data_IF_500893034682
#
_entry.id   IF_500893034682
#
_cell.length_a   1.000
_cell.length_b   1.000
_cell.length_c   1.000
_cell.angle_alpha   90.00
_cell.angle_beta   90.00
_cell.angle_gamma   90.00
#
_symmetry.space_group_name_H-M   'P 1'
#
loop_
_entity.id
_entity.type
_entity.pdbx_description
1 polymer ?
#
# COMPACT_ATOMS: atom_id res chain seq x y z
N UNK A 1 -7.61 -19.21 3.21
CA UNK A 1 -8.69 -18.47 2.74
C UNK A 1 -8.81 -16.86 2.98
N UNK A 2 -8.08 -16.03 1.64
CA UNK A 2 -8.38 -15.07 1.70
C UNK A 2 -10.12 -14.56 1.62
N UNK A 3 -10.40 -14.17 2.33
CA UNK A 3 -11.85 -12.90 2.35
C UNK A 3 -11.62 -11.37 1.61
N UNK A 4 -11.31 -11.96 0.71
CA UNK A 4 -10.94 -10.34 0.55
C UNK A 4 -12.27 -10.10 -0.92
N UNK A 5 -13.03 -9.09 0.09
CA UNK A 5 -13.97 -8.42 -1.23
C UNK A 5 -13.67 -7.45 -2.32
N UNK A 6 -13.44 -8.08 -3.23
CA UNK A 6 -13.24 -7.53 -4.86
C UNK A 6 -14.29 -7.06 -5.76
N UNK A 7 -14.80 -5.61 -4.86
CA UNK A 7 -15.51 -4.99 -5.76
C UNK A 7 -15.35 -4.54 -7.39
N UNK A 8 -15.73 -5.42 -8.18
CA UNK A 8 -15.61 -5.63 -9.48
C UNK A 8 -16.14 -4.40 -10.27
N UNK A 9 -15.82 -3.31 -10.72
CA UNK A 9 -16.82 -2.41 -11.58
C UNK A 9 -17.28 -3.41 -12.79
N UNK A 10 -18.37 -3.77 -12.79
CA UNK A 10 -19.24 -3.95 -14.03
C UNK A 10 -20.51 -2.61 -14.03
N UNK A 11 -20.15 -1.96 -15.12
CA UNK A 11 -21.50 -1.00 -15.39
C UNK A 11 -22.47 -1.73 -15.53
N UNK A 12 -23.32 -1.50 -14.49
CA UNK A 12 -24.98 -2.03 -13.97
C UNK A 12 -26.02 -0.59 -13.95
N UNK A 13 -26.93 -0.36 -14.90
CA UNK A 13 -27.98 0.63 -14.93
C UNK A 13 -28.11 0.89 -14.45
N UNK A 14 -28.32 2.37 -14.21
CA UNK A 14 -28.35 3.61 -12.64
C UNK A 14 -29.93 2.89 -12.46
N UNK A 15 -30.88 2.02 -13.18
CA UNK A 15 -32.40 1.63 -12.85
C UNK A 15 -32.39 0.91 -11.76
N UNK A 16 -31.18 -0.58 -11.59
CA UNK A 16 -31.30 -1.59 -10.75
C UNK A 16 -30.95 -1.05 -9.21
N UNK A 17 -30.51 0.48 -8.82
CA UNK A 17 -29.99 0.65 -7.90
C UNK A 17 -31.06 1.23 -6.75
N UNK A 18 -31.88 1.76 -7.21
CA UNK A 18 -32.86 2.41 -6.88
C UNK A 18 -33.84 1.29 -5.65
N UNK A 19 -34.60 0.08 -6.21
CA UNK A 19 -35.78 -0.40 -5.97
C UNK A 19 -34.79 -1.66 -5.34
N UNK A 20 -33.90 -1.99 -5.29
CA UNK A 20 -33.28 -3.34 -4.70
C UNK A 20 -32.41 -2.86 -3.64
N UNK A 21 -32.00 -1.76 -3.43
CA UNK A 21 -31.00 -1.51 -2.26
C UNK A 21 -32.16 -0.96 -1.19
N UNK A 22 -33.27 -0.45 -1.18
CA UNK A 22 -34.42 0.08 -0.54
C UNK A 22 -34.91 -1.07 -0.20
N UNK A 23 -35.21 -2.18 -0.60
CA UNK A 23 -35.56 -3.76 0.00
C UNK A 23 -34.86 -4.43 0.65
N UNK A 24 -33.65 -5.04 0.50
CA UNK A 24 -32.66 -5.78 1.18
C UNK A 24 -32.23 -4.89 2.01
N UNK A 25 -32.64 -3.29 2.33
CA UNK A 25 -32.20 -2.39 3.77
C UNK A 25 -33.21 -2.78 4.78
N UNK A 26 -34.53 -3.26 4.32
CA UNK A 26 -35.49 -3.48 5.22
C UNK A 26 -35.74 -4.97 5.41
N UNK A 27 -35.29 -6.10 4.95
CA UNK A 27 -35.22 -7.44 5.21
C UNK A 27 -34.29 -8.03 6.18
N UNK A 28 -33.06 -6.95 6.49
CA UNK A 28 -32.37 -7.79 7.59
C UNK A 28 -32.37 -6.16 9.17
N UNK A 29 -32.97 -6.90 9.65
CA UNK A 29 -33.64 -6.24 11.10
C UNK A 29 -32.62 -6.54 12.48
N UNK A 30 -31.12 -7.06 11.93
CA UNK A 30 -30.35 -6.94 12.76
C UNK A 30 -29.40 -5.63 12.71
N UNK A 31 -29.79 -4.83 12.90
CA UNK A 31 -28.57 -3.49 12.19
C UNK A 31 -27.18 -3.96 12.84
N UNK A 32 -26.39 -4.36 12.25
CA UNK A 32 -25.08 -5.06 11.54
C UNK A 32 -24.32 -3.16 11.75
N UNK A 33 -24.13 -2.74 12.67
CA UNK A 33 -23.43 -0.68 12.34
C UNK A 33 -22.25 -1.64 12.36
N UNK A 34 -21.64 -0.90 11.17
CA UNK A 34 -20.71 -0.69 10.54
C UNK A 34 -19.60 0.15 11.08
N UNK A 35 -18.82 -0.15 11.93
CA UNK A 35 -18.42 0.73 12.52
C UNK A 35 -16.59 0.72 11.97
N UNK A 36 -16.09 -0.10 10.93
CA UNK A 36 -14.99 0.47 10.64
C UNK A 36 -14.64 0.07 9.30
N UNK A 37 -14.04 0.60 8.44
CA UNK A 37 -14.20 0.74 6.60
C UNK A 37 -12.57 0.78 6.26
N UNK A 38 -12.45 -0.25 6.10
CA UNK A 38 -10.89 -0.78 5.28
C UNK A 38 -11.14 -0.42 4.05
N UNK A 39 -10.41 0.79 3.30
CA UNK A 39 -10.38 0.82 1.53
C UNK A 39 -9.36 0.72 0.99
N UNK A 40 -9.25 0.21 0.20
CA UNK A 40 -8.14 0.37 -1.19
C UNK A 40 -7.65 1.06 -1.55
N UNK A 41 -6.62 2.03 -2.56
CA UNK A 41 -6.35 3.22 -2.89
C UNK A 41 -6.66 3.11 -4.37
N UNK A 42 -5.46 2.06 -4.96
CA UNK A 42 -5.31 2.17 -6.40
C UNK A 42 -6.05 1.33 -7.37
N UNK A 43 -6.91 1.62 -7.79
CA UNK A 43 -8.15 1.01 -8.52
C UNK A 43 -9.96 0.26 -7.85
N UNK A 44 -9.18 1.42 -6.40
CA UNK A 44 -10.49 1.41 -5.77
C UNK A 44 -10.68 2.69 -5.83
N UNK A 45 -10.64 3.66 -4.91
CA UNK A 45 -10.46 4.98 -4.73
C UNK A 45 -10.22 5.95 -5.36
N UNK A 46 -9.28 5.56 -6.14
CA UNK A 46 -8.34 6.12 -7.16
C UNK A 46 -8.45 6.04 -8.54
N UNK A 47 -8.74 6.72 -9.64
CA UNK A 47 -8.82 6.91 -11.16
C UNK A 47 -7.05 6.09 -11.61
N UNK A 48 -7.44 5.57 -12.98
CA UNK A 48 -5.79 4.97 -13.23
C UNK A 48 -5.06 6.31 -13.62
N UNK A 49 -5.30 7.66 -13.46
CA UNK A 49 -4.51 8.66 -13.68
C UNK A 49 -4.15 8.74 -12.24
N UNK A 50 -4.35 8.34 -11.11
CA UNK A 50 -4.16 8.58 -9.82
C UNK A 50 -4.60 9.54 -9.09
N UNK A 51 -5.97 10.24 -9.92
CA UNK A 51 -6.74 11.13 -9.49
C UNK A 51 -8.05 10.94 -8.29
N UNK A 52 -8.41 11.37 -7.47
CA UNK A 52 -9.62 11.13 -6.72
C UNK A 52 -10.84 11.96 -7.35
N UNK A 53 -11.98 11.69 -7.42
CA UNK A 53 -13.18 12.29 -7.97
C UNK A 53 -13.38 13.02 -6.35
N UNK A 54 -14.63 14.43 -6.57
CA UNK A 54 -15.39 15.35 -5.75
C UNK A 54 -16.28 14.11 -5.53
N UNK A 55 -17.16 13.46 -5.95
CA UNK A 55 -18.02 12.63 -5.71
C UNK A 55 -17.43 11.51 -4.59
N UNK A 56 -16.45 10.81 -5.08
CA UNK A 56 -15.70 10.03 -3.69
C UNK A 56 -15.51 10.71 -2.36
N UNK A 57 -14.36 11.58 -2.53
CA UNK A 57 -14.49 12.57 -1.29
C UNK A 57 -15.33 12.92 -0.50
N UNK A 58 -16.67 13.46 -1.39
CA UNK A 58 -18.32 13.28 -0.26
C UNK A 58 -18.65 12.02 0.09
N UNK A 59 -18.59 11.05 -0.61
CA UNK A 59 -19.03 10.29 -0.24
C UNK A 59 -18.00 9.53 1.36
N UNK A 60 -16.69 9.93 1.19
CA UNK A 60 -15.40 9.53 2.41
C UNK A 60 -15.75 10.17 3.83
N UNK A 61 -15.85 11.67 3.54
CA UNK A 61 -16.66 12.30 4.43
C UNK A 61 -17.68 12.30 5.03
N UNK A 62 -19.08 11.76 4.12
CA UNK A 62 -20.09 11.18 5.05
C UNK A 62 -19.91 10.18 5.41
N UNK A 63 -19.17 9.26 5.15
CA UNK A 63 -18.64 7.89 6.26
C UNK A 63 -17.86 8.36 7.26
N UNK A 64 -17.09 9.25 8.06
CA UNK A 64 -16.54 9.86 8.42
C UNK A 64 -17.20 10.69 9.53
N UNK A 65 -18.15 11.25 8.95
CA UNK A 65 -19.64 12.56 9.80
C UNK A 65 -20.05 11.46 10.35
N UNK A 66 -20.62 10.25 9.88
CA UNK A 66 -21.38 9.12 10.54
C UNK A 66 -20.28 8.54 11.20
N UNK A 67 -19.45 8.79 12.06
CA UNK A 67 -18.63 8.01 12.98
C UNK A 67 -17.90 6.80 12.82
N UNK A 68 -18.06 6.30 11.10
CA UNK A 68 -17.59 5.25 10.67
C UNK A 68 -15.90 5.33 11.01
N UNK A 69 -15.04 4.60 11.45
CA UNK A 69 -13.36 4.46 11.46
C UNK A 69 -13.22 3.95 9.97
N UNK A 70 -12.83 5.39 9.07
CA UNK A 70 -12.35 4.92 7.63
C UNK A 70 -10.62 4.72 7.65
N UNK A 71 -10.19 3.63 7.21
CA UNK A 71 -8.78 3.01 7.00
C UNK A 71 -8.55 3.40 5.75
N UNK A 72 -8.13 4.09 4.69
CA UNK A 72 -7.41 4.04 3.57
C UNK A 72 -6.08 2.82 4.20
N UNK A 73 -6.14 1.75 2.82
CA UNK A 73 -5.18 1.06 3.26
C UNK A 73 -4.46 0.97 1.90
N UNK A 74 -2.99 1.37 1.61
CA UNK A 74 -2.29 1.22 0.23
C UNK A 74 -1.06 0.25 0.46
N UNK A 75 -0.32 0.12 -0.58
CA UNK A 75 1.06 -0.13 -0.73
C UNK A 75 1.98 1.26 -0.86
N UNK A 76 1.45 2.40 -0.60
CA UNK A 76 1.70 3.45 -1.06
C UNK A 76 2.26 4.01 0.37
N UNK A 77 3.48 4.80 0.20
CA UNK A 77 4.12 5.12 1.60
C UNK A 77 3.44 6.26 2.34
N UNK A 78 3.47 6.97 3.87
CA UNK A 78 2.24 8.08 3.79
C UNK A 78 2.76 8.88 3.22
N UNK A 79 3.75 9.65 2.84
CA UNK A 79 4.10 11.02 2.28
C UNK A 79 2.73 10.74 0.82
N UNK A 80 2.98 9.61 0.14
CA UNK A 80 1.64 9.33 -1.50
C UNK A 80 0.01 9.00 -0.95
N UNK A 81 0.16 8.74 0.39
CA UNK A 81 -1.07 8.67 0.91
C UNK A 81 -1.56 9.88 1.62
N UNK A 82 -1.20 10.79 2.49
CA UNK A 82 -1.48 12.67 2.50
C UNK A 82 -1.75 13.12 1.30
N UNK A 83 -1.35 13.10 0.10
CA UNK A 83 -1.20 13.59 -1.26
C UNK A 83 -2.63 13.10 -1.75
N UNK A 84 -2.96 11.83 -1.76
CA UNK A 84 -4.03 11.69 -2.67
C UNK A 84 -5.19 11.71 -1.88
N UNK A 85 -5.54 11.26 -0.68
CA UNK A 85 -6.68 10.84 0.39
C UNK A 85 -6.65 11.58 1.60
N UNK A 86 -5.05 11.43 2.41
CA UNK A 86 -5.37 12.25 3.93
C UNK A 86 -5.55 13.71 4.10
N UNK A 87 -4.88 14.35 3.25
CA UNK A 87 -5.36 15.61 3.23
C UNK A 87 -6.57 16.31 2.60
N UNK A 88 -7.50 15.29 2.02
CA UNK A 88 -8.50 15.87 1.43
C UNK A 88 -9.84 15.62 2.27
N UNK A 89 -9.41 14.56 3.04
CA UNK A 89 -10.56 13.60 4.24
C UNK A 89 -10.18 14.29 5.52
N UNK A 90 -10.83 15.02 5.93
CA UNK A 90 -10.67 15.56 7.48
C UNK A 90 -11.40 14.39 8.91
N UNK A 91 -10.65 13.89 9.42
CA UNK A 91 -10.88 13.00 10.81
C UNK A 91 -11.07 11.89 10.05
N UNK A 92 -9.95 11.25 9.26
CA UNK A 92 -9.29 10.23 9.48
C UNK A 92 -8.35 9.76 10.07
N UNK A 93 -8.38 8.73 11.35
CA UNK A 93 -7.22 8.71 11.94
C UNK A 93 -6.14 7.87 11.80
N UNK A 94 -6.59 6.48 10.83
CA UNK A 94 -5.70 5.84 11.00
C UNK A 94 -5.35 5.02 9.46
N UNK A 95 -4.24 5.24 8.96
CA UNK A 95 -4.06 4.14 7.38
C UNK A 95 -2.67 3.41 7.67
N UNK A 96 -3.15 2.44 6.51
CA UNK A 96 -2.34 1.13 6.54
C UNK A 96 -1.71 1.70 5.47
N UNK A 97 0.09 1.46 5.53
CA UNK A 97 1.05 2.18 4.55
C UNK A 97 1.78 1.25 4.05
N UNK A 98 2.25 0.96 2.90
CA UNK A 98 3.54 -0.32 2.51
C UNK A 98 3.01 -1.68 2.92
N UNK A 99 1.95 -1.85 1.58
CA UNK A 99 1.30 -3.07 1.99
C UNK A 99 0.86 -3.33 3.36
N UNK A 100 1.04 -2.83 4.57
CA UNK A 100 0.87 -3.21 5.83
C UNK A 100 1.70 -3.23 6.23
N UNK A 101 2.54 -3.05 5.96
CA UNK A 101 4.28 -2.68 6.98
C UNK A 101 4.33 -1.82 7.67
N UNK A 102 3.37 -0.77 7.77
CA UNK A 102 3.17 0.30 8.70
C UNK A 102 1.92 0.41 8.64
N UNK A 103 1.36 0.50 10.29
CA UNK A 103 -0.08 1.03 10.61
C UNK A 103 0.09 2.26 11.44
N UNK A 104 -0.52 3.10 10.84
CA UNK A 104 -0.25 4.75 11.02
C UNK A 104 -1.27 5.27 12.24
N UNK A 105 -1.00 6.18 13.41
CA UNK A 105 -1.76 6.83 13.55
C UNK A 105 -1.42 8.06 12.88
N UNK A 106 -2.76 8.47 11.99
CA UNK A 106 -2.36 9.77 11.31
C UNK A 106 -2.56 11.17 12.26
N UNK A 107 -3.20 11.65 13.20
CA UNK A 107 -3.05 12.82 13.77
C UNK A 107 -1.88 12.88 14.63
N UNK A 108 -1.75 11.74 15.16
CA UNK A 108 0.06 11.75 16.01
C UNK A 108 1.05 11.97 15.30
N UNK A 109 0.96 11.70 13.73
CA UNK A 109 1.91 11.15 12.74
C UNK A 109 3.04 10.20 13.32
N UNK A 110 2.43 9.12 14.31
CA UNK A 110 2.99 7.65 14.51
C UNK A 110 2.83 6.72 14.05
N UNK A 111 3.77 5.42 13.99
CA UNK A 111 3.39 4.22 13.53
C UNK A 111 3.23 3.41 14.85
N UNK A 112 1.99 3.00 14.70
CA UNK A 112 1.22 2.35 15.85
C UNK A 112 1.92 0.43 15.31
N UNK A 113 2.25 0.11 14.43
CA UNK A 113 2.44 -0.99 14.56
C UNK A 113 3.81 -0.62 13.02
N UNK A 114 4.71 -1.78 12.99
CA UNK A 114 5.55 -1.77 12.01
C UNK A 114 6.20 -3.36 11.59
N UNK A 115 5.81 -3.58 10.53
CA UNK A 115 6.05 -5.08 10.20
C UNK A 115 7.33 -5.01 8.59
N UNK A 116 8.38 -4.60 8.77
CA UNK A 116 9.17 -4.20 7.66
C UNK A 116 10.05 -5.61 7.41
N UNK A 117 10.92 -4.81 6.50
CA UNK A 117 12.17 -6.19 6.63
C UNK A 117 13.76 -5.34 7.18
N UNK A 118 14.07 -6.74 7.95
CA UNK A 118 15.16 -6.44 8.86
C UNK A 118 16.22 -5.93 8.07
N UNK A 119 17.20 -4.87 8.51
CA UNK A 119 18.31 -4.04 7.79
C UNK A 119 19.25 -5.62 7.27
N UNK A 120 19.28 -6.35 7.73
CA UNK A 120 20.22 -7.88 6.87
C UNK A 120 19.66 -8.61 5.67
N UNK A 121 18.23 -8.53 6.15
CA UNK A 121 17.28 -9.45 4.80
C UNK A 121 17.27 -7.89 3.69
N UNK A 122 17.08 -6.98 4.12
CA UNK A 122 16.87 -6.25 3.08
C UNK A 122 18.26 -6.13 2.36
N UNK A 123 19.48 -5.63 2.98
CA UNK A 123 20.91 -6.17 2.37
C UNK A 123 20.76 -7.01 1.77
N UNK A 124 20.71 -8.22 1.86
CA UNK A 124 20.72 -9.73 1.02
C UNK A 124 19.88 -9.71 0.04
N UNK A 125 18.84 -9.10 0.13
CA UNK A 125 17.81 -8.90 -0.65
C UNK A 125 18.47 -7.65 -2.02
N UNK A 126 19.01 -6.79 -1.76
CA UNK A 126 19.47 -5.88 -2.67
C UNK A 126 21.11 -7.24 -3.48
N UNK A 127 21.76 -6.84 -2.56
CA UNK A 127 23.13 -8.55 -3.32
C UNK A 127 22.11 -9.49 -4.49
N UNK A 128 21.28 -10.37 -3.84
CA UNK A 128 20.79 -11.00 -4.96
C UNK A 128 20.04 -10.30 -5.98
N UNK A 129 19.34 -9.22 -5.77
CA UNK A 129 18.89 -8.38 -7.15
C UNK A 129 19.77 -7.62 -7.78
N UNK A 130 20.82 -7.13 -7.55
CA UNK A 130 21.83 -6.67 -8.30
C UNK A 130 22.37 -7.89 -9.46
N UNK A 131 22.28 -8.84 -8.97
CA UNK A 131 22.85 -9.70 -10.05
C UNK A 131 21.61 -9.86 -11.43
N UNK A 132 20.84 -9.20 -11.44
CA UNK A 132 19.71 -9.23 -12.35
C UNK A 132 20.29 -7.52 -12.82
N UNK A 133 19.64 -7.58 -14.26
CA UNK A 133 19.17 -6.15 -14.35
C UNK A 133 18.15 -5.68 -14.17
N UNK A 134 17.95 -4.93 -12.48
CA UNK A 134 17.14 -4.28 -12.09
C UNK A 134 17.42 -2.61 -11.63
N UNK A 135 16.75 -2.30 -10.77
CA UNK A 135 17.33 -0.77 -10.57
C UNK A 135 16.29 -0.40 -9.18
N UNK A 136 17.03 -1.15 -8.09
CA UNK A 136 16.31 -1.27 -6.53
C UNK A 136 15.55 -0.74 -5.83
N UNK A 137 15.24 -0.22 -5.17
CA UNK A 137 14.69 1.20 -4.24
C UNK A 137 14.00 -0.04 -2.92
N UNK A 138 14.24 1.22 -1.96
CA UNK A 138 13.85 0.77 -0.57
C UNK A 138 12.77 2.01 0.10
N UNK A 139 11.33 1.53 0.56
CA UNK A 139 10.55 2.58 1.11
C UNK A 139 10.77 2.25 2.58
N UNK A 140 10.86 3.41 3.52
CA UNK A 140 11.68 3.43 4.63
C UNK A 140 10.52 4.00 5.87
N UNK A 141 10.57 4.09 6.66
CA UNK A 141 10.14 5.08 7.76
C UNK A 141 9.94 6.62 7.97
N UNK A 142 11.56 6.93 6.56
CA UNK A 142 12.11 8.12 6.82
C UNK A 142 12.03 8.52 5.29
N UNK A 143 11.23 8.02 4.23
CA UNK A 143 11.31 8.31 2.94
C UNK A 143 11.76 6.95 2.15
N UNK A 144 12.00 7.17 0.74
CA UNK A 144 12.22 6.49 -0.19
C UNK A 144 13.74 7.27 -0.87
N UNK A 145 14.20 5.71 -1.01
CA UNK A 145 16.00 5.57 -1.33
C UNK A 145 16.12 4.81 -2.69
N UNK A 146 17.41 5.25 -3.17
CA UNK A 146 17.56 4.33 -4.13
C UNK A 146 19.17 4.85 -4.47
N UNK A 147 19.88 3.59 -5.45
CA UNK A 147 21.11 3.93 -5.82
C UNK A 147 20.94 5.27 -7.03
N UNK A 148 22.45 5.77 -6.54
CA UNK A 148 22.98 6.57 -7.38
C UNK A 148 22.87 6.17 -9.09
N UNK A 149 22.65 6.53 -10.31
CA UNK A 149 22.63 6.32 -11.59
C UNK A 149 21.25 6.11 -12.07
N UNK A 150 20.15 5.57 -10.88
CA UNK A 150 18.50 5.77 -11.30
C UNK A 150 18.51 6.54 -12.52
N UNK A 151 18.46 7.72 -12.94
CA UNK A 151 18.42 8.64 -14.57
C UNK A 151 19.14 7.85 -15.35
N UNK A 152 20.06 7.00 -15.21
CA UNK A 152 20.91 6.46 -16.09
C UNK A 152 19.68 5.40 -17.21
N UNK A 153 18.89 4.82 -16.38
CA UNK A 153 17.91 3.90 -16.64
C UNK A 153 16.87 4.47 -17.48
N UNK A 154 16.45 5.29 -17.54
CA UNK A 154 15.32 5.67 -18.80
C UNK A 154 14.10 5.48 -17.57
N UNK A 155 14.09 5.04 -16.07
CA UNK A 155 13.27 4.89 -15.39
C UNK A 155 12.29 5.89 -15.42
N UNK A 156 13.08 7.08 -15.31
CA UNK A 156 11.91 8.50 -14.95
C UNK A 156 10.70 8.55 -16.04
N UNK A 157 10.90 8.79 -17.58
CA UNK A 157 10.72 8.45 -18.38
C UNK A 157 9.34 7.60 -18.61
N UNK A 158 9.92 6.57 -18.07
CA UNK A 158 8.98 5.16 -18.30
C UNK A 158 8.36 5.64 -17.24
N UNK A 159 8.10 6.05 -15.93
CA UNK A 159 7.66 5.98 -14.71
C UNK A 159 6.99 7.56 -14.47
N UNK A 160 7.05 8.31 -14.97
CA UNK A 160 7.02 10.00 -14.48
C UNK A 160 6.11 9.88 -13.20
N UNK A 161 5.07 9.18 -12.68
CA UNK A 161 4.13 9.19 -11.44
C UNK A 161 5.13 9.06 -10.37
N UNK A 162 6.38 7.97 -10.60
CA UNK A 162 7.06 7.68 -9.26
C UNK A 162 8.00 8.89 -8.78
N UNK A 163 7.51 9.56 -7.69
CA UNK A 163 8.28 10.25 -7.17
C UNK A 163 8.71 9.71 -6.03
N UNK A 164 10.18 9.88 -6.15
CA UNK A 164 11.48 9.40 -4.68
C UNK A 164 11.13 10.52 -4.21
N UNK A 165 11.05 10.62 -2.66
CA UNK A 165 10.78 11.90 -1.97
C UNK A 165 12.35 12.21 -1.10
N UNK A 166 12.82 11.48 -1.36
CA UNK A 166 13.95 11.61 -0.35
C UNK A 166 14.93 11.54 -0.90
N UNK A 167 15.68 10.69 -2.16
CA UNK A 167 17.05 10.95 -3.11
C UNK A 167 17.61 9.88 -3.26
N UNK A 168 18.90 10.12 -4.17
CA UNK A 168 19.77 9.25 -4.52
C UNK A 168 20.74 8.83 -3.03
N UNK A 169 21.51 7.82 -3.06
CA UNK A 169 22.53 6.98 -2.17
C UNK A 169 23.56 6.41 -2.76
N UNK A 170 24.59 7.04 -2.38
CA UNK A 170 25.61 6.09 -3.66
C UNK A 170 25.72 4.41 -3.12
N UNK A 171 25.29 3.88 -2.08
CA UNK A 171 25.42 2.59 -2.13
C UNK A 171 23.74 2.44 -1.15
N UNK A 172 22.76 1.69 -1.89
CA UNK A 172 21.78 1.24 -0.87
C UNK A 172 21.58 0.88 -0.05
N UNK A 173 22.42 -0.97 -0.04
CA UNK A 173 23.23 -1.34 0.89
C UNK A 173 24.03 -0.98 1.82
N UNK A 174 24.68 -0.39 1.66
CA UNK A 174 25.74 0.51 2.97
C UNK A 174 24.94 1.74 3.63
N UNK A 175 24.02 2.23 2.30
CA UNK A 175 23.11 3.18 3.52
C UNK A 175 22.41 2.57 4.76
N UNK A 176 21.53 1.65 4.08
CA UNK A 176 20.58 0.84 5.09
C UNK A 176 21.79 0.63 6.71
N UNK A 177 22.44 -0.14 6.36
CA UNK A 177 23.69 -0.68 7.49
C UNK A 177 23.72 0.21 8.05
N UNK A 178 23.72 1.73 8.14
CA UNK A 178 24.65 2.64 8.62
C UNK A 178 23.35 3.77 9.46
N UNK A 179 22.52 4.04 8.17
CA UNK A 179 21.40 4.60 8.42
C UNK A 179 20.62 4.90 9.96
N UNK A 180 20.52 3.75 10.12
CA UNK A 180 19.56 3.37 11.10
C UNK A 180 17.55 3.31 10.61
N UNK A 181 18.03 3.53 9.45
CA UNK A 181 16.53 3.43 8.91
C UNK A 181 15.68 2.16 8.81
N UNK A 182 14.06 1.97 9.04
CA UNK A 182 13.19 0.96 8.77
C UNK A 182 12.99 0.82 7.76
N UNK A 183 13.24 -0.34 7.11
CA UNK A 183 12.61 -0.86 5.88
C UNK A 183 11.77 -1.25 5.71
N UNK A 184 10.58 -0.96 5.44
CA UNK A 184 8.95 -0.75 5.06
C UNK A 184 8.89 -1.92 3.67
N UNK A 185 9.50 -1.68 2.92
CA UNK A 185 9.22 -2.28 1.33
C UNK A 185 10.31 -2.02 0.76
N UNK A 186 10.85 -2.77 -0.17
CA UNK A 186 11.59 -2.49 -1.23
C UNK A 186 10.82 -2.55 -2.16
N UNK A 187 11.37 -2.03 -3.83
CA UNK A 187 10.91 -2.78 -4.99
C UNK A 187 12.19 -2.72 -5.83
N UNK A 188 11.97 -3.65 -6.79
CA UNK A 188 12.97 -3.24 -7.98
C UNK A 188 11.89 -3.25 -9.58
N UNK A 189 12.58 -2.25 -10.35
CA UNK A 189 12.24 -1.88 -11.74
C UNK A 189 13.19 -2.97 -12.47
N UNK A 190 12.69 -3.87 -13.43
CA UNK A 190 13.15 -4.76 -13.66
C UNK A 190 13.18 -3.82 -15.56
N UNK A 191 14.57 -4.23 -15.79
CA UNK A 191 14.84 -3.03 -17.17
C UNK A 191 15.43 -4.41 -18.31
N UNK A 192 14.18 -5.81 -18.01
CA UNK A 192 14.77 -6.48 -19.12
C UNK A 192 13.42 -7.03 -19.12
N UNK A 193 12.48 -7.58 -20.28
CA UNK A 193 11.01 -8.02 -20.55
C UNK A 193 11.32 -9.54 -19.76
N UNK A 194 10.11 -10.18 -19.57
CA UNK A 194 9.91 -11.55 -18.67
C UNK A 194 10.96 -11.77 -17.71
N UNK A 195 11.84 -11.13 -17.15
CA UNK A 195 12.69 -11.36 -15.83
C UNK A 195 11.90 -11.06 -14.60
N UNK A 196 10.82 -10.36 -14.86
CA UNK A 196 9.89 -10.06 -13.44
C UNK A 196 8.90 -11.14 -13.03
N UNK A 197 8.86 -11.90 -14.40
CA UNK A 197 8.04 -13.02 -14.69
C UNK A 197 8.73 -14.56 -13.72
N UNK A 198 9.98 -14.47 -14.44
CA UNK A 198 10.90 -15.39 -13.69
C UNK A 198 11.14 -15.17 -12.74
N UNK A 199 11.81 -14.01 -12.07
CA UNK A 199 11.96 -13.34 -10.50
C UNK A 199 10.62 -13.88 -9.80
N UNK A 200 9.81 -14.16 -9.72
CA UNK A 200 8.16 -14.15 -8.99
C UNK A 200 7.62 -15.67 -9.62
N UNK A 201 8.08 -16.35 -10.44
CA UNK A 201 8.05 -17.69 -10.73
C UNK A 201 8.93 -18.68 -9.40
N UNK A 202 10.36 -18.07 -9.62
CA UNK A 202 11.50 -18.31 -8.43
C UNK A 202 10.86 -18.26 -7.18
N UNK A 203 10.51 -16.94 -6.63
CA UNK A 203 9.93 -16.76 -5.62
C UNK A 203 11.37 -16.17 -4.67
N UNK A 204 11.17 -15.54 -3.45
CA UNK A 204 12.09 -14.70 -2.88
C UNK A 204 13.54 -16.27 -2.16
N UNK A 205 14.77 -16.14 -2.80
CA UNK A 205 15.59 -17.17 -1.74
C UNK A 205 15.78 -16.77 -0.58
N UNK A 206 15.13 -15.21 0.00
CA UNK A 206 15.38 -14.77 1.31
C UNK A 206 14.16 -15.62 2.14
N UNK A 207 14.87 -15.69 3.10
CA UNK A 207 13.71 -16.31 4.41
C UNK A 207 12.76 -15.23 4.69
N UNK A 208 11.56 -15.68 4.70
CA UNK A 208 10.59 -14.69 5.10
C UNK A 208 10.49 -13.15 4.12
N UNK A 209 10.76 -12.99 3.37
CA UNK A 209 10.40 -12.00 2.28
C UNK A 209 9.59 -12.78 1.20
N UNK A 210 9.03 -12.17 0.61
CA UNK A 210 8.15 -12.84 -0.66
C UNK A 210 7.89 -11.42 -1.61
N UNK A 211 8.29 -12.27 -2.99
CA UNK A 211 7.95 -11.42 -4.18
C UNK A 211 6.63 -11.18 -4.54
N UNK A 212 5.98 -9.84 -4.83
CA UNK A 212 4.94 -9.72 -5.34
C UNK A 212 4.78 -8.97 -6.47
N UNK A 213 3.84 -8.72 -7.33
CA UNK A 213 3.78 -8.32 -8.55
C UNK A 213 2.99 -6.99 -8.13
N UNK A 214 3.37 -5.68 -9.06
CA UNK A 214 2.91 -4.39 -8.79
C UNK A 214 2.70 -3.88 -10.51
N UNK A 215 2.40 -4.13 -10.92
CA UNK A 215 2.55 -3.24 -12.55
C UNK A 215 3.36 -4.60 -13.85
N UNK A 216 3.11 -3.87 -14.43
CA UNK A 216 4.16 -4.56 -15.77
C UNK A 216 5.84 -3.91 -15.13
N UNK A 217 6.42 -4.73 -15.21
CA UNK A 217 8.18 -4.78 -14.66
C UNK A 217 8.68 -4.27 -13.59
N UNK A 218 7.44 -4.18 -12.15
CA UNK A 218 7.99 -4.38 -11.00
C UNK A 218 8.04 -5.09 -10.33
N UNK A 219 8.72 -5.71 -9.22
CA UNK A 219 8.40 -6.36 -8.02
C UNK A 219 8.81 -5.66 -6.95
N UNK A 220 7.70 -5.88 -6.13
CA UNK A 220 7.86 -5.45 -4.43
C UNK A 220 8.29 -6.76 -3.87
N UNK A 221 9.00 -6.53 -2.60
CA UNK A 221 9.85 -7.02 -1.63
C UNK A 221 8.75 -6.97 -0.34
N UNK A 222 8.22 -7.54 0.72
CA UNK A 222 7.88 -7.11 1.50
C UNK A 222 7.80 -8.28 2.75
N UNK A 223 8.31 -8.28 3.78
CA UNK A 223 8.06 -8.99 5.27
C UNK A 223 6.72 -9.85 4.34
N UNK A 224 6.95 -11.26 4.73
CA UNK A 224 5.90 -12.42 4.96
C UNK A 224 4.78 -12.39 5.81
N UNK A 225 4.71 -11.52 6.85
CA UNK A 225 4.08 -11.08 7.94
C UNK A 225 3.07 -9.76 7.51
N UNK A 226 3.97 -8.91 6.66
CA UNK A 226 3.14 -7.54 6.43
C UNK A 226 1.71 -7.67 5.39
N UNK A 227 0.90 -7.50 5.58
CA UNK A 227 -0.66 -7.39 4.93
C UNK A 227 -1.48 -6.45 5.60
N UNK A 228 -1.96 -5.98 4.56
CA UNK A 228 -3.16 -5.15 4.83
C UNK A 228 -4.13 -5.67 5.94
N UNK A 229 -4.54 -7.18 5.56
CA UNK A 229 -5.03 -7.84 6.37
C UNK A 229 -4.65 -8.13 8.06
N UNK A 230 -3.47 -8.86 8.18
CA UNK A 230 -2.54 -8.80 9.53
C UNK A 230 -2.46 -6.94 9.68
N UNK A 231 -2.45 -5.93 9.53
CA UNK A 231 -2.58 -4.26 10.03
C UNK A 231 -3.72 -4.18 10.34
N UNK A 232 -4.73 -4.35 9.55
CA UNK A 232 -6.27 -4.03 9.72
C UNK A 232 -6.69 -5.00 11.30
N UNK A 233 -6.26 -6.72 11.18
CA UNK A 233 -7.15 -6.97 12.42
C UNK A 233 -5.89 -6.78 13.78
N UNK A 234 -4.75 -6.08 13.06
CA UNK A 234 -3.59 -5.14 14.58
C UNK A 234 -5.01 -4.31 15.23
N UNK A 235 -5.23 -3.43 14.12
CA UNK A 235 -5.66 -2.16 14.71
C UNK A 235 -7.28 -2.48 15.27
N UNK A 236 -8.37 -3.46 14.56
CA UNK A 236 -9.51 -4.01 15.01
C UNK A 236 -9.24 -4.63 16.73
N UNK A 237 -7.93 -5.29 16.89
CA UNK A 237 -7.64 -5.47 18.60
C UNK A 237 -7.83 -4.59 19.28
N UNK A 238 -6.98 -3.53 18.97
CA UNK A 238 -6.16 -2.09 19.40
C UNK A 238 -7.74 -1.80 19.98
N UNK A 239 -8.43 -1.60 19.06
CA UNK A 239 -9.83 -0.48 19.04
C UNK A 239 -11.25 -1.54 19.30
N UNK A 240 -10.79 -2.83 20.20
CA UNK A 240 -12.38 -3.80 20.20
C UNK A 240 -13.48 -3.41 19.58
N UNK A 241 -13.05 -4.06 18.18
CA UNK A 241 -13.75 -4.14 17.17
C UNK A 241 -13.52 -5.57 16.76
N UNK A 242 -14.78 -6.38 16.39
CA UNK A 242 -14.81 -7.68 16.10
C UNK A 242 -14.66 -7.52 14.01
N UNK A 243 -13.95 -8.45 13.67
CA UNK A 243 -13.80 -8.95 12.23
C UNK A 243 -14.59 -9.53 12.01
N UNK A 244 -15.50 -9.97 12.22
CA UNK A 244 -16.99 -10.40 11.53
C UNK A 244 -18.42 -9.81 11.40
#
# INVERSE_FOLDING_TARGET
SDVGIKIRHRKIPREYYTRTLQEEINMHSEKTTIRLAAVDMDGTLLHDDKSISDYTLDVLRRIVKKGVILVPASGRPIGGMKEAVLNNVDGIQYAICSNGAMLMDVPEEKSICETGISTEKAVEAIAYLEQFPVAVYAHTDKGTFRAEGWEKTGLSEKYPYIRFSEGNVKDLGAFLRTSGVKVMKMGAFVLKDGLAQELLEKGSPIPGIVFLRTGDGIIELNSVDASKGNALCTLCKKLGISME
#
